data_IF_171049234080
#
_entry.id   IF_171049234080
#
_cell.length_a   1.000
_cell.length_b   1.000
_cell.length_c   1.000
_cell.angle_alpha   90.00
_cell.angle_beta   90.00
_cell.angle_gamma   90.00
#
_symmetry.space_group_name_H-M   'P 1'
#
loop_
_entity.id
_entity.type
_entity.pdbx_description
1 polymer ?
#
# COMPACT_ATOMS: atom_id res chain seq x y z
N UNK A 1 -2.95 -12.70 -1.34
CA UNK A 1 -2.22 -11.85 -0.44
C UNK A 1 -2.11 -10.19 -0.77
N UNK A 2 -2.89 -9.75 0.24
CA UNK A 2 -2.87 -7.94 -0.37
C UNK A 2 -1.60 -7.50 -0.33
N UNK A 3 -0.93 -6.86 -1.29
CA UNK A 3 0.39 -6.43 -2.00
C UNK A 3 0.62 -5.03 -1.23
N UNK A 4 0.96 -5.36 -0.48
CA UNK A 4 1.84 -3.96 0.37
C UNK A 4 3.05 -3.74 0.19
N UNK A 5 3.44 -2.07 0.39
CA UNK A 5 4.94 -1.81 0.71
C UNK A 5 5.52 -1.23 1.33
N UNK A 6 6.92 -1.96 1.60
CA UNK A 6 7.96 -1.13 2.60
C UNK A 6 8.55 -0.12 2.43
N UNK A 7 8.66 0.55 3.19
CA UNK A 7 9.15 1.83 2.68
C UNK A 7 11.16 1.54 3.17
N UNK A 8 11.52 1.79 1.73
CA UNK A 8 12.94 1.31 1.55
C UNK A 8 13.95 1.70 3.23
N UNK A 9 13.97 3.21 3.24
CA UNK A 9 14.61 3.21 4.62
C UNK A 9 14.19 3.20 5.54
N UNK A 10 12.98 3.45 6.60
CA UNK A 10 11.65 2.83 7.79
C UNK A 10 12.05 1.76 7.85
N UNK A 11 11.86 1.11 6.67
CA UNK A 11 10.62 -0.05 6.91
C UNK A 11 9.45 -0.51 7.27
N UNK A 12 8.88 0.76 7.36
CA UNK A 12 7.56 1.31 7.45
C UNK A 12 6.89 0.26 6.50
N UNK A 13 5.57 -0.78 6.56
CA UNK A 13 4.49 -1.51 6.09
C UNK A 13 3.49 -0.52 5.26
N UNK A 14 3.04 -0.51 4.43
CA UNK A 14 2.19 0.69 3.75
C UNK A 14 1.10 -0.74 3.25
N UNK A 15 -0.15 -0.57 3.53
CA UNK A 15 -1.56 -1.79 3.18
C UNK A 15 -2.82 -1.33 2.52
N UNK A 16 -3.02 -1.13 1.74
CA UNK A 16 -4.56 -0.58 1.55
C UNK A 16 -5.33 -1.78 1.88
N UNK A 17 -6.12 -0.83 3.38
CA UNK A 17 -7.47 -1.59 3.93
C UNK A 17 -8.48 -1.53 2.75
N UNK A 18 -9.68 -2.82 3.43
CA UNK A 18 -11.24 -2.37 2.60
C UNK A 18 -11.83 -1.07 2.39
N UNK A 19 -11.81 -0.38 3.29
CA UNK A 19 -12.21 1.12 3.31
C UNK A 19 -11.31 1.93 2.11
N UNK A 20 -10.29 1.24 1.67
CA UNK A 20 -9.22 2.65 0.93
C UNK A 20 -8.74 3.34 1.13
N UNK A 21 -8.83 3.09 3.02
CA UNK A 21 -7.42 3.86 3.71
C UNK A 21 -6.08 3.34 3.83
N UNK A 22 -4.64 3.84 4.07
CA UNK A 22 -3.39 3.06 4.22
C UNK A 22 -3.50 2.51 5.53
N UNK A 23 -2.73 1.77 6.05
CA UNK A 23 -2.81 0.93 7.02
C UNK A 23 -1.12 0.85 7.30
N UNK A 24 -0.95 1.83 8.05
CA UNK A 24 0.92 2.01 8.28
C UNK A 24 1.45 1.47 9.44
N UNK A 25 2.22 0.33 9.24
CA UNK A 25 3.32 -0.13 10.12
C UNK A 25 4.76 0.27 10.86
N UNK A 26 5.03 0.99 11.24
CA UNK A 26 6.65 0.97 11.80
C UNK A 26 7.29 1.00 13.16
N UNK A 27 7.46 -0.41 13.28
CA UNK A 27 7.33 -0.95 14.32
C UNK A 27 6.55 -1.56 14.80
N UNK A 28 6.26 -1.15 16.10
CA UNK A 28 5.12 -1.42 16.93
C UNK A 28 3.78 -0.61 17.05
N UNK A 29 4.78 0.86 16.51
CA UNK A 29 3.45 1.75 16.22
C UNK A 29 2.54 1.27 14.91
N UNK A 30 1.12 1.58 14.73
CA UNK A 30 0.52 1.82 13.72
C UNK A 30 -0.58 3.11 13.85
N UNK A 31 -0.93 3.22 12.27
CA UNK A 31 -1.57 4.35 12.07
C UNK A 31 -2.87 3.96 11.03
N UNK A 32 -3.80 4.38 10.81
CA UNK A 32 -4.34 4.76 9.76
C UNK A 32 -4.22 6.31 8.81
N UNK A 33 -4.25 5.90 7.62
CA UNK A 33 -4.01 7.55 6.61
C UNK A 33 -4.71 7.12 5.69
N UNK A 34 -5.80 8.88 5.10
CA UNK A 34 -6.06 8.48 3.80
C UNK A 34 -4.73 8.68 2.56
N UNK A 35 -5.40 8.37 1.58
CA UNK A 35 -4.36 8.07 0.20
C UNK A 35 -3.49 9.14 0.13
N UNK A 36 -3.86 10.69 0.75
CA UNK A 36 -3.19 12.22 0.75
C UNK A 36 -1.92 12.47 1.35
N UNK A 37 -1.96 10.65 2.49
CA UNK A 37 -1.45 11.23 4.00
C UNK A 37 -1.81 12.03 5.20
N UNK A 38 -3.15 12.08 5.26
CA UNK A 38 -3.95 12.42 6.24
C UNK A 38 -4.09 11.50 7.27
N UNK A 39 -3.76 11.96 8.66
CA UNK A 39 -3.81 11.11 9.73
C UNK A 39 -5.20 10.88 10.14
N UNK A 40 -5.41 9.64 10.50
CA UNK A 40 -7.63 9.39 10.89
C UNK A 40 -7.41 9.13 12.41
N UNK A 41 -6.36 7.56 12.35
CA UNK A 41 -6.20 6.69 13.49
C UNK A 41 -5.04 6.25 13.64
N UNK A 42 -4.78 5.65 15.42
CA UNK A 42 -3.98 5.03 15.88
C UNK A 42 -2.60 6.39 16.12
N UNK A 43 -1.95 4.97 16.54
CA UNK A 43 -0.55 5.71 17.58
C UNK A 43 0.35 6.29 16.27
N UNK A 44 0.64 6.02 15.55
CA UNK A 44 2.00 6.42 14.42
C UNK A 44 0.96 7.94 13.67
N UNK A 45 1.21 8.71 13.91
CA UNK A 45 0.67 10.16 13.59
C UNK A 45 1.80 10.86 12.32
N UNK A 46 2.66 10.43 11.90
CA UNK A 46 3.36 10.45 11.17
C UNK A 46 3.42 9.51 9.78
N UNK A 47 3.52 9.84 8.39
CA UNK A 47 3.75 8.73 7.28
C UNK A 47 4.59 9.84 6.01
N UNK A 48 5.04 8.79 4.84
CA UNK A 48 5.00 9.41 4.31
C UNK A 48 3.87 9.30 2.56
N UNK A 49 3.60 10.34 2.55
CA UNK A 49 1.79 10.73 2.01
C UNK A 49 2.53 10.12 0.23
N UNK A 50 3.45 10.11 0.03
CA UNK A 50 3.61 9.58 -1.37
C UNK A 50 3.67 8.44 -1.53
N UNK A 51 4.28 7.41 -0.75
CA UNK A 51 3.47 5.84 -0.33
C UNK A 51 1.94 5.76 -0.28
N UNK A 52 1.53 6.64 0.67
CA UNK A 52 0.02 6.45 0.75
C UNK A 52 -0.97 6.44 -0.73
N UNK A 53 0.06 7.37 -1.62
CA UNK A 53 -0.44 7.75 -2.69
C UNK A 53 -0.45 6.21 -3.41
N UNK A 54 0.73 6.06 -3.81
CA UNK A 54 1.10 4.76 -4.24
C UNK A 54 0.30 3.48 -4.11
N UNK A 55 0.59 2.94 -2.67
CA UNK A 55 -0.44 1.85 -2.05
C UNK A 55 -1.81 2.43 -2.58
N UNK A 56 -2.45 3.26 -1.91
CA UNK A 56 -3.82 3.86 -2.01
C UNK A 56 -4.19 3.92 -3.67
N UNK A 57 -3.51 4.50 -4.72
CA UNK A 57 -3.67 4.27 -6.23
C UNK A 57 -4.27 3.50 -7.05
N UNK A 58 -5.18 3.38 -7.81
CA UNK A 58 -5.63 2.06 -8.75
C UNK A 58 -4.60 1.67 -9.61
N UNK A 59 -4.73 -0.20 -8.98
CA UNK A 59 -3.64 -0.84 -9.40
C UNK A 59 -3.87 -1.33 -10.79
N UNK A 60 -3.53 -0.25 -12.09
CA UNK A 60 -3.96 -0.38 -13.07
C UNK A 60 -2.61 -1.50 -13.85
N UNK A 61 -3.38 -2.77 -14.32
CA UNK A 61 -2.73 -4.19 -15.09
C UNK A 61 -2.03 -3.74 -15.89
N UNK A 62 -0.81 -3.94 -15.58
CA UNK A 62 -0.15 -3.85 -17.04
C UNK A 62 -0.49 -4.00 -18.53
N UNK A 63 -0.99 -3.48 -19.41
CA UNK A 63 -1.61 -4.01 -21.04
C UNK A 63 -0.79 -4.65 -21.68
N UNK A 64 1.05 -5.06 -21.18
CA UNK A 64 1.66 -5.07 -22.18
C UNK A 64 2.47 -7.00 -21.46
N UNK A 65 1.67 -7.94 -20.57
CA UNK A 65 1.93 -9.14 -19.93
C UNK A 65 1.02 -9.46 -20.97
N UNK A 66 1.66 -9.80 -21.99
CA UNK A 66 1.20 -10.88 -22.41
C UNK A 66 1.25 -11.98 -22.16
N UNK A 67 -0.49 -12.70 -21.90
CA UNK A 67 -1.02 -13.67 -21.55
C UNK A 67 0.20 -15.14 -22.21
N UNK A 68 0.92 -15.30 -21.69
CA UNK A 68 1.50 -17.04 -21.79
C UNK A 68 0.37 -18.05 -22.26
N UNK A 69 -0.41 -18.05 -22.52
CA UNK A 69 -1.04 -19.35 -23.01
C UNK A 69 -0.23 -20.29 -22.77
N UNK A 70 0.34 -20.85 -21.38
CA UNK A 70 0.92 -22.71 -21.59
C UNK A 70 -0.87 -23.17 -22.11
N UNK A 71 -0.69 -23.52 -23.50
CA UNK A 71 -1.81 -24.57 -24.13
C UNK A 71 -0.48 -25.86 -23.73
N UNK A 72 -0.91 -26.93 -22.99
CA UNK A 72 -0.96 -28.50 -22.67
C UNK A 72 -2.29 -29.34 -22.68
N UNK A 73 -2.14 -30.13 -23.73
CA UNK A 73 -3.46 -30.77 -23.29
C UNK A 73 -4.28 -30.81 -24.79
#
# INVERSE_FOLDING_TARGET
MPHGLVHPFTKALYVKNGDGNIEVTDGDLKGIFRRDGSWLEGELRECDPQLCGWVGGPQIENHRVGKVKSSDS
#
